data_IF_389150716513
#
_entry.id   IF_389150716513
#
_cell.length_a   1.000
_cell.length_b   1.000
_cell.length_c   1.000
_cell.angle_alpha   90.00
_cell.angle_beta   90.00
_cell.angle_gamma   90.00
#
_symmetry.space_group_name_H-M   'P 1'
#
loop_
_entity.id
_entity.type
_entity.pdbx_description
1 polymer ?
#
# COMPACT_ATOMS: atom_id res chain seq x y z
N UNK A 1 -0.05 -16.41 22.48
CA UNK A 1 1.63 -16.63 23.12
C UNK A 1 2.28 -15.74 22.77
N UNK A 2 3.15 -15.34 23.32
CA UNK A 2 4.50 -14.68 22.70
C UNK A 2 5.86 -15.74 23.28
N UNK A 3 6.76 -16.15 22.20
CA UNK A 3 7.36 -16.67 22.52
C UNK A 3 8.60 -15.48 22.55
N UNK A 4 9.27 -15.98 24.03
CA UNK A 4 10.36 -14.60 23.83
C UNK A 4 11.32 -15.51 24.70
N UNK A 5 12.47 -15.50 23.28
CA UNK A 5 13.70 -16.21 23.50
C UNK A 5 14.40 -15.11 24.85
N UNK A 6 15.28 -16.10 25.23
CA UNK A 6 15.95 -15.58 26.70
C UNK A 6 17.38 -14.71 25.67
N UNK A 7 18.01 -14.13 26.00
CA UNK A 7 19.47 -13.52 25.30
C UNK A 7 20.47 -14.73 25.64
N UNK A 8 20.91 -15.06 24.59
CA UNK A 8 21.70 -15.99 24.70
C UNK A 8 23.29 -15.75 24.48
N UNK A 9 23.86 -14.93 24.96
CA UNK A 9 25.10 -13.91 25.10
C UNK A 9 26.13 -14.50 23.86
N UNK A 10 26.19 -15.36 23.45
CA UNK A 10 27.32 -16.19 23.00
C UNK A 10 26.72 -16.37 21.43
N UNK A 11 25.30 -16.29 21.50
CA UNK A 11 24.73 -16.80 19.89
C UNK A 11 24.18 -15.36 19.00
N UNK A 12 25.23 -15.57 17.80
CA UNK A 12 24.75 -14.26 17.18
C UNK A 12 23.28 -14.19 16.06
N UNK A 13 22.53 -13.75 15.82
CA UNK A 13 21.74 -13.35 15.47
C UNK A 13 22.29 -13.82 13.97
N UNK A 14 21.44 -15.09 13.05
CA UNK A 14 21.75 -15.55 11.93
C UNK A 14 21.46 -14.40 10.99
N UNK A 15 22.04 -14.17 10.16
CA UNK A 15 21.61 -13.72 8.77
C UNK A 15 20.65 -14.18 7.98
N UNK A 16 19.89 -13.11 7.26
CA UNK A 16 18.54 -13.50 6.22
C UNK A 16 18.67 -15.10 5.76
N UNK A 17 19.74 -14.87 4.92
CA UNK A 17 20.52 -16.15 3.99
C UNK A 17 20.94 -17.14 4.90
N UNK A 18 20.92 -17.25 6.12
CA UNK A 18 21.18 -18.43 6.88
C UNK A 18 20.27 -19.07 7.33
N UNK A 19 19.14 -18.85 7.18
CA UNK A 19 17.85 -19.08 7.88
C UNK A 19 17.78 -20.23 7.05
N UNK A 20 16.76 -21.48 8.35
CA UNK A 20 16.58 -22.55 7.01
C UNK A 20 15.47 -22.36 6.37
N UNK A 21 14.66 -21.44 6.36
CA UNK A 21 13.77 -20.89 5.77
C UNK A 21 13.57 -19.48 5.37
N UNK A 22 13.57 -19.15 3.75
CA UNK A 22 13.40 -17.49 4.10
C UNK A 22 12.02 -17.00 4.59
N UNK A 23 12.38 -16.08 5.04
CA UNK A 23 11.07 -15.30 5.66
C UNK A 23 10.08 -14.80 4.62
N UNK A 24 9.24 -15.18 3.67
CA UNK A 24 8.31 -14.68 3.14
C UNK A 24 7.44 -13.56 3.86
N UNK A 25 7.08 -14.40 4.61
CA UNK A 25 5.79 -13.47 5.19
C UNK A 25 5.70 -13.16 7.04
N UNK A 26 6.18 -11.83 7.21
CA UNK A 26 5.92 -11.69 8.80
C UNK A 26 5.43 -10.27 8.94
N UNK A 27 4.26 -9.73 10.34
CA UNK A 27 3.86 -9.07 10.62
C UNK A 27 4.60 -8.13 11.67
N UNK A 28 4.62 -6.59 11.77
CA UNK A 28 5.01 -5.89 13.17
C UNK A 28 5.44 -4.63 12.13
N UNK A 29 5.60 -3.62 13.28
CA UNK A 29 5.41 -2.40 12.82
C UNK A 29 7.15 -1.48 12.70
N UNK A 30 7.99 -2.58 13.61
CA UNK A 30 9.59 -1.75 13.41
C UNK A 30 10.22 -2.59 12.64
N UNK A 31 10.98 -1.58 11.80
CA UNK A 31 12.06 -2.01 11.14
C UNK A 31 13.31 -2.89 11.34
N UNK A 32 13.52 -2.13 12.72
CA UNK A 32 14.99 -2.48 13.14
C UNK A 32 14.44 -3.52 14.30
N UNK A 33 15.18 -4.16 15.19
CA UNK A 33 14.64 -4.99 16.34
C UNK A 33 15.11 -3.79 17.68
N UNK A 34 14.27 -3.67 18.40
CA UNK A 34 14.20 -2.38 19.05
C UNK A 34 15.22 -3.14 20.47
N UNK A 35 16.56 -2.39 20.00
CA UNK A 35 17.46 -2.25 20.98
C UNK A 35 17.27 -0.96 21.81
N UNK A 36 17.50 -1.74 23.77
CA UNK A 36 17.23 -0.57 24.49
C UNK A 36 17.71 0.72 23.75
N UNK A 37 18.54 1.26 23.46
CA UNK A 37 19.08 2.60 22.85
C UNK A 37 17.87 2.72 21.62
N UNK A 38 17.58 1.91 20.69
CA UNK A 38 16.25 2.26 19.62
C UNK A 38 15.23 2.41 20.14
N UNK A 39 14.41 1.62 21.02
CA UNK A 39 13.62 1.74 21.85
C UNK A 39 13.36 3.28 22.41
N UNK A 40 14.77 3.67 22.94
CA UNK A 40 14.63 5.39 23.47
C UNK A 40 14.51 6.13 22.47
N UNK A 41 14.96 6.03 21.45
CA UNK A 41 15.07 6.94 20.20
C UNK A 41 13.78 6.86 19.33
N UNK A 42 12.99 5.37 19.52
CA UNK A 42 11.67 5.63 18.76
C UNK A 42 10.83 5.93 19.80
N UNK A 43 10.93 5.95 20.97
CA UNK A 43 9.77 6.95 21.84
C UNK A 43 9.78 8.45 21.88
N UNK A 44 11.66 8.73 21.86
CA UNK A 44 11.72 10.61 21.67
C UNK A 44 11.32 10.87 20.14
N UNK A 45 11.03 10.19 19.00
CA UNK A 45 10.82 10.38 17.79
C UNK A 45 9.45 10.41 17.69
N UNK A 46 8.74 9.62 18.46
CA UNK A 46 7.37 9.06 18.38
C UNK A 46 6.65 10.67 18.01
N UNK A 47 6.37 11.32 19.09
CA UNK A 47 5.54 12.43 19.18
C UNK A 47 5.76 13.11 17.98
N UNK A 48 7.17 13.50 17.54
CA UNK A 48 7.61 14.82 16.70
C UNK A 48 7.15 13.85 14.89
N UNK A 49 7.59 12.67 14.88
CA UNK A 49 7.28 11.97 13.94
C UNK A 49 5.02 11.71 13.47
N UNK A 50 5.19 11.53 14.22
CA UNK A 50 3.41 11.51 14.35
C UNK A 50 2.99 13.17 13.68
N UNK A 51 3.35 14.14 14.87
CA UNK A 51 2.71 15.91 13.95
C UNK A 51 3.84 15.90 12.92
N UNK A 52 4.86 15.51 12.46
CA UNK A 52 5.11 15.29 10.90
C UNK A 52 4.41 14.45 9.95
N UNK A 53 4.08 13.15 9.97
CA UNK A 53 3.08 12.66 9.65
C UNK A 53 1.99 12.81 9.42
N UNK A 54 1.00 13.73 10.23
CA UNK A 54 -0.16 14.66 10.08
C UNK A 54 0.42 15.62 8.93
N UNK A 55 1.80 16.35 9.10
CA UNK A 55 1.63 17.33 7.76
C UNK A 55 1.78 16.72 6.48
N UNK A 56 2.96 15.49 6.36
CA UNK A 56 2.71 15.36 4.76
C UNK A 56 1.49 14.10 4.56
N UNK A 57 0.55 13.81 5.43
CA UNK A 57 -0.64 13.06 4.86
C UNK A 57 -1.76 14.25 4.37
N UNK A 58 -1.49 15.48 5.89
CA UNK A 58 -2.14 16.59 4.80
C UNK A 58 -1.72 17.13 3.67
N UNK A 59 -0.68 17.56 3.47
CA UNK A 59 -0.28 17.94 2.31
C UNK A 59 -0.67 16.88 1.51
N UNK A 60 -0.19 15.52 1.12
CA UNK A 60 -1.12 14.65 0.20
C UNK A 60 -2.35 14.65 -0.58
N UNK A 61 -3.07 14.82 0.70
CA UNK A 61 -4.84 15.53 0.52
C UNK A 61 -5.45 16.49 0.46
N UNK A 62 -4.27 17.72 0.55
CA UNK A 62 -4.74 19.09 0.15
C UNK A 62 -4.24 20.07 -0.87
N UNK A 63 -3.14 19.04 -1.34
CA UNK A 63 -2.56 19.92 -2.58
C UNK A 63 -2.61 19.06 -3.57
N UNK A 64 -2.64 20.26 -5.09
CA UNK A 64 -2.70 19.50 -6.29
C UNK A 64 -1.44 18.48 -6.54
N UNK A 65 -1.59 17.80 -7.27
CA UNK A 65 -0.91 16.38 -7.45
C UNK A 65 0.84 16.97 -8.16
N UNK A 66 0.61 17.92 -8.81
CA UNK A 66 2.00 18.63 -9.59
C UNK A 66 2.54 19.74 -8.34
N UNK A 67 1.98 19.83 -7.48
CA UNK A 67 2.64 20.56 -6.15
C UNK A 67 3.27 19.90 -4.76
N UNK A 68 2.58 18.10 -5.28
CA UNK A 68 2.36 17.43 -4.01
C UNK A 68 4.12 16.61 -3.83
N UNK A 69 4.53 16.64 -5.06
CA UNK A 69 6.02 16.48 -4.97
C UNK A 69 6.67 17.31 -4.41
N UNK A 70 6.79 18.78 -4.83
CA UNK A 70 7.42 19.28 -4.00
C UNK A 70 7.37 19.37 -2.39
N UNK A 71 6.02 19.66 -2.26
CA UNK A 71 6.04 19.33 -0.75
C UNK A 71 6.08 18.09 -0.25
N UNK A 72 5.95 17.30 -0.40
CA UNK A 72 6.84 15.60 -0.05
C UNK A 72 8.32 15.78 0.00
N UNK A 73 9.11 16.22 -0.82
CA UNK A 73 10.17 16.74 -0.98
C UNK A 73 10.71 17.99 0.51
N UNK A 74 10.26 18.83 0.36
CA UNK A 74 9.96 19.75 1.39
C UNK A 74 10.10 19.22 2.43
N UNK A 75 8.84 18.25 3.20
CA UNK A 75 8.77 17.62 4.39
C UNK A 75 9.37 16.59 4.43
N UNK A 76 10.96 16.18 4.19
CA UNK A 76 11.67 15.50 4.52
C UNK A 76 11.30 13.39 3.35
N UNK A 77 9.82 13.71 2.46
CA UNK A 77 9.81 12.33 1.49
C UNK A 77 10.10 12.61 0.71
N UNK A 78 11.01 11.49 0.08
CA UNK A 78 11.90 11.51 -1.07
C UNK A 78 11.07 10.83 -1.94
N UNK A 79 10.82 11.29 -3.26
CA UNK A 79 10.08 10.58 -4.15
C UNK A 79 10.82 10.42 -5.52
N UNK A 80 11.81 9.12 -6.07
CA UNK A 80 12.69 9.29 -6.85
C UNK A 80 11.53 8.48 -8.26
N UNK A 81 11.86 9.30 -9.88
CA UNK A 81 10.89 8.63 -10.29
C UNK A 81 11.98 8.40 -11.60
N UNK A 82 11.59 6.69 -12.01
CA UNK A 82 12.79 6.51 -13.19
C UNK A 82 11.60 6.10 -14.21
N UNK A 83 12.40 6.48 -15.49
CA UNK A 83 11.56 6.12 -17.03
C UNK A 83 10.77 7.31 -17.01
N UNK A 84 10.14 7.26 -17.87
CA UNK A 84 8.89 8.22 -18.44
C UNK A 84 7.42 8.22 -17.95
N UNK A 85 7.18 8.57 -17.51
CA UNK A 85 5.54 8.68 -17.23
C UNK A 85 4.85 8.92 -18.95
N UNK A 86 3.86 8.24 -19.03
CA UNK A 86 3.03 8.28 -20.33
C UNK A 86 2.73 9.34 -20.58
N UNK A 87 2.52 10.48 -21.54
CA UNK A 87 1.76 11.35 -21.59
C UNK A 87 0.05 11.40 -21.03
N UNK A 88 -0.79 12.21 -20.63
CA UNK A 88 -1.55 12.47 -20.46
C UNK A 88 -2.75 12.17 -21.53
N UNK A 89 -3.59 11.07 -21.38
CA UNK A 89 -4.39 11.00 -22.85
C UNK A 89 -5.02 11.90 -22.75
N UNK A 90 -5.18 12.66 -24.32
CA UNK A 90 -6.09 13.73 -25.16
C UNK A 90 -7.39 13.31 -25.27
N UNK A 91 -8.46 13.61 -24.61
CA UNK A 91 -9.92 13.41 -24.99
C UNK A 91 -10.15 13.32 -26.49
N UNK A 92 -9.64 14.40 -27.11
CA UNK A 92 -9.75 14.60 -28.55
C UNK A 92 -9.35 13.04 -29.25
N UNK A 93 -7.98 12.30 -29.16
CA UNK A 93 -7.71 11.18 -29.26
C UNK A 93 -8.68 9.98 -29.57
N UNK A 94 -10.03 9.78 -29.04
CA UNK A 94 -10.65 8.86 -28.53
C UNK A 94 -9.86 7.77 -28.00
N UNK A 95 -8.63 8.34 -27.10
CA UNK A 95 -8.04 6.63 -26.74
C UNK A 95 -8.36 6.21 -25.23
N UNK A 96 -8.52 5.23 -25.02
CA UNK A 96 -8.95 4.76 -23.91
C UNK A 96 -7.33 5.08 -22.59
N UNK A 97 -8.22 5.00 -21.37
CA UNK A 97 -6.65 5.45 -20.58
C UNK A 97 -5.83 4.61 -20.28
N UNK A 98 -4.42 4.46 -19.86
CA UNK A 98 -3.22 3.68 -19.49
C UNK A 98 -3.89 2.95 -18.66
N UNK A 99 -3.60 1.63 -18.55
CA UNK A 99 -3.83 1.07 -17.06
C UNK A 99 -2.27 0.70 -16.77
N UNK A 100 -1.95 1.11 -15.50
CA UNK A 100 -1.05 1.25 -14.86
C UNK A 100 -0.52 -0.51 -13.78
N UNK A 101 0.04 -0.86 -14.30
CA UNK A 101 0.10 -2.68 -13.63
C UNK A 101 1.67 -2.10 -12.47
N UNK A 102 1.15 -2.19 -11.07
CA UNK A 102 2.10 -2.10 -9.99
C UNK A 102 2.52 -3.50 -9.54
N UNK A 103 3.72 -3.42 -8.98
CA UNK A 103 4.28 -4.26 -7.74
C UNK A 103 3.48 -2.81 -6.50
N UNK A 104 2.96 -4.01 -5.36
CA UNK A 104 2.15 -3.43 -4.14
C UNK A 104 2.38 -3.29 -3.20
N UNK A 105 3.20 -2.74 -2.46
CA UNK A 105 4.56 -2.23 -1.26
C UNK A 105 3.68 -1.69 -0.02
N UNK A 106 2.74 -0.69 -0.23
CA UNK A 106 1.97 -0.28 0.72
C UNK A 106 0.64 0.53 0.03
N UNK A 107 -0.54 0.93 0.79
CA UNK A 107 -1.48 1.54 0.59
C UNK A 107 -1.16 2.67 -0.31
N UNK A 108 0.40 3.08 -0.43
CA UNK A 108 -0.08 4.64 -0.91
C UNK A 108 0.56 4.44 -2.40
N UNK A 109 0.97 3.23 -2.54
CA UNK A 109 1.34 2.88 -3.94
C UNK A 109 0.73 4.16 -4.87
N UNK A 110 -0.56 3.93 -5.09
CA UNK A 110 -1.47 4.53 -6.43
C UNK A 110 -1.15 6.19 -5.74
N UNK A 111 -1.09 6.47 -4.81
CA UNK A 111 -0.94 7.94 -4.55
C UNK A 111 0.43 8.48 -4.98
N UNK A 112 1.65 7.55 -4.84
CA UNK A 112 2.95 8.42 -5.21
C UNK A 112 3.49 7.54 -6.71
N UNK A 113 2.05 6.87 -6.87
CA UNK A 113 2.08 6.53 -8.76
C UNK A 113 1.44 7.68 -9.53
N UNK A 114 0.30 8.84 -8.77
CA UNK A 114 -0.31 9.28 -8.76
C UNK A 114 0.73 11.06 -9.14
N UNK A 115 1.10 10.89 -7.90
CA UNK A 115 2.66 11.95 -8.05
C UNK A 115 3.41 12.29 -9.23
N UNK A 116 4.04 10.88 -9.09
CA UNK A 116 5.42 10.66 -9.96
C UNK A 116 4.42 11.25 -11.59
N UNK A 117 3.62 10.54 -11.98
CA UNK A 117 2.77 10.90 -13.40
C UNK A 117 2.32 12.50 -13.42
N UNK A 118 1.95 13.06 -11.82
CA UNK A 118 2.03 14.60 -11.93
C UNK A 118 0.43 14.27 -11.90
N UNK A 119 -0.84 13.57 -12.17
CA UNK A 119 -2.36 13.90 -12.15
C UNK A 119 -2.67 12.59 -11.85
N UNK A 120 -4.21 12.94 -10.91
CA UNK A 120 -4.87 11.77 -10.18
C UNK A 120 -5.18 10.79 -11.55
N UNK A 121 -4.59 9.55 -10.73
CA UNK A 121 -5.36 8.37 -11.61
C UNK A 121 -6.10 7.23 -10.55
N UNK A 122 -6.72 6.81 -10.73
CA UNK A 122 -8.08 6.31 -10.21
C UNK A 122 -7.53 4.78 -9.98
N UNK A 123 -7.98 4.18 -8.67
CA UNK A 123 -7.09 3.23 -8.38
C UNK A 123 -7.95 2.32 -8.07
N UNK A 124 -8.48 0.40 -8.54
CA UNK A 124 -9.10 -0.45 -7.85
C UNK A 124 -8.51 -1.15 -6.58
N UNK A 125 -8.78 -1.52 -5.84
CA UNK A 125 -8.52 -1.84 -4.55
C UNK A 125 -9.42 -3.37 -3.86
N UNK A 126 -8.47 -4.05 -3.19
CA UNK A 126 -9.90 -5.51 -2.63
C UNK A 126 -10.32 -5.25 -1.58
N UNK A 127 -9.79 -4.21 -0.24
CA UNK A 127 -9.86 -3.95 1.09
C UNK A 127 -9.78 -3.04 1.16
N UNK A 128 -10.64 -1.74 0.77
CA UNK A 128 -10.63 -0.47 1.41
C UNK A 128 -11.50 -0.12 2.00
N UNK A 129 -11.62 0.52 3.26
CA UNK A 129 -12.37 1.11 4.27
C UNK A 129 -12.93 2.50 3.43
N UNK A 130 -14.51 2.50 4.00
CA UNK A 130 -15.19 3.91 3.78
C UNK A 130 -14.38 5.20 3.86
N UNK A 131 -13.62 5.05 4.96
CA UNK A 131 -13.01 6.40 5.71
C UNK A 131 -11.79 6.34 4.85
N UNK A 132 -11.30 5.43 4.56
CA UNK A 132 -9.67 5.51 3.97
C UNK A 132 -10.03 5.86 1.98
N UNK A 133 -11.17 5.53 1.58
CA UNK A 133 -11.58 6.17 0.68
C UNK A 133 -11.99 7.68 0.78
N UNK A 134 -12.44 7.68 0.88
CA UNK A 134 -12.73 9.32 1.73
C UNK A 134 -11.36 10.52 1.82
N UNK A 135 -11.14 9.79 2.24
CA UNK A 135 -9.66 10.70 2.65
C UNK A 135 -8.65 10.22 1.90
N UNK A 136 -9.16 9.65 0.69
CA UNK A 136 -7.86 9.42 -0.80
C UNK A 136 -7.59 10.67 -0.94
N UNK A 137 -6.76 11.20 -1.75
CA UNK A 137 -6.67 12.36 -2.79
C UNK A 137 -7.07 11.73 -4.28
N UNK A 138 -7.08 10.74 -4.23
CA UNK A 138 -7.57 9.74 -5.79
C UNK A 138 -8.66 9.19 -5.56
N UNK A 139 -9.39 8.79 -6.78
CA UNK A 139 -10.54 8.10 -6.95
C UNK A 139 -9.90 6.63 -6.70
N UNK A 140 -10.42 5.92 -5.74
CA UNK A 140 -10.30 4.58 -4.90
C UNK A 140 -11.62 3.78 -5.79
N UNK A 141 -11.62 2.96 -5.91
CA UNK A 141 -12.82 1.85 -6.37
C UNK A 141 -12.54 0.76 -5.29
N UNK A 142 -13.49 -0.32 -4.69
CA UNK A 142 -13.00 -1.17 -4.20
C UNK A 142 -14.33 -2.41 -5.05
N UNK A 143 -12.97 -3.24 -5.18
CA UNK A 143 -13.54 -4.69 -6.38
C UNK A 143 -14.54 -5.58 -5.47
N UNK A 144 -15.01 -6.11 -6.07
CA UNK A 144 -16.45 -7.12 -5.38
C UNK A 144 -16.13 -8.48 -5.93
N UNK A 145 -15.05 -9.18 -5.89
CA UNK A 145 -14.69 -10.51 -6.13
C UNK A 145 -15.63 -11.13 -7.06
N UNK A 146 -16.55 -10.33 -8.05
CA UNK A 146 -17.09 -10.98 -8.89
C UNK A 146 -16.34 -10.10 -9.94
N UNK A 147 -15.99 -11.41 -11.20
CA UNK A 147 -14.86 -11.12 -12.33
C UNK A 147 -15.67 -10.12 -12.65
N UNK A 148 -17.03 -10.60 -13.03
CA UNK A 148 -17.81 -10.01 -14.32
C UNK A 148 -18.15 -8.87 -14.13
N UNK A 149 -18.68 -8.61 -13.00
CA UNK A 149 -18.70 -6.92 -12.49
C UNK A 149 -17.49 -6.14 -12.03
N UNK A 150 -16.20 -7.02 -11.47
CA UNK A 150 -15.03 -6.38 -11.83
C UNK A 150 -14.42 -5.79 -13.56
N UNK A 151 -14.45 -6.81 -14.09
CA UNK A 151 -14.35 -6.32 -15.50
C UNK A 151 -14.59 -5.22 -16.02
N UNK A 152 -16.23 -5.29 -15.86
CA UNK A 152 -17.19 -4.45 -16.23
C UNK A 152 -16.97 -2.57 -15.50
N UNK A 153 -16.45 -2.78 -14.57
CA UNK A 153 -16.19 -1.49 -14.03
C UNK A 153 -14.98 -1.02 -14.28
N UNK A 154 -13.68 -1.89 -14.00
CA UNK A 154 -12.66 -1.62 -14.96
C UNK A 154 -12.70 -0.97 -16.29
N UNK A 155 -13.19 -1.72 -17.21
CA UNK A 155 -13.09 -1.30 -18.54
C UNK A 155 -14.07 0.27 -18.41
N UNK A 156 -15.37 0.63 -17.45
CA UNK A 156 -15.70 2.01 -17.22
C UNK A 156 -14.64 2.73 -16.82
N UNK A 157 -13.57 2.40 -16.15
CA UNK A 157 -12.85 3.66 -15.41
C UNK A 157 -11.74 4.00 -16.47
N UNK A 158 -11.14 2.99 -17.41
CA UNK A 158 -10.88 3.40 -18.29
C UNK A 158 -10.89 3.78 -19.59
N UNK A 159 -12.25 4.23 -19.53
CA UNK A 159 -13.15 4.73 -20.37
C UNK A 159 -13.18 6.38 -19.76
N UNK A 160 -12.97 6.70 -18.69
CA UNK A 160 -13.30 7.60 -18.17
C UNK A 160 -11.57 8.25 -17.93
N UNK A 161 -10.40 7.03 -17.84
CA UNK A 161 -9.59 8.28 -18.04
C UNK A 161 -8.45 6.96 -17.44
N UNK A 162 -7.08 7.46 -16.84
CA UNK A 162 -5.80 6.49 -16.25
C UNK A 162 -6.28 5.71 -14.82
N UNK A 163 -5.91 4.53 -15.19
CA UNK A 163 -6.45 3.09 -14.31
C UNK A 163 -4.88 3.14 -13.14
N UNK A 164 -4.65 2.43 -12.34
CA UNK A 164 -3.83 1.88 -11.31
C UNK A 164 -4.64 0.88 -10.87
N UNK A 165 -4.01 -0.31 -11.14
CA UNK A 165 -4.30 -1.74 -11.07
C UNK A 165 -2.91 -2.44 -9.75
N UNK A 166 -2.61 -3.01 -8.55
CA UNK A 166 -2.14 -3.12 -8.41
C UNK A 166 -2.28 -5.18 -8.14
N UNK A 167 -2.05 -6.05 -9.20
CA UNK A 167 -2.45 -7.48 -9.37
C UNK A 167 -2.19 -8.73 -8.39
N UNK A 168 -1.07 -8.02 -7.19
CA UNK A 168 -1.07 -8.54 -5.94
C UNK A 168 -2.10 -9.21 -4.83
N UNK A 169 -2.87 -8.03 -5.11
CA UNK A 169 -3.94 -8.03 -4.38
C UNK A 169 -3.95 -7.85 -2.93
N UNK A 170 -2.56 -8.03 -2.30
CA UNK A 170 -2.36 -7.56 -1.07
C UNK A 170 -0.92 -6.59 -1.07
N UNK A 171 -0.39 -6.05 -0.14
CA UNK A 171 0.96 -5.73 -0.69
C UNK A 171 2.31 -6.49 0.52
N UNK A 172 3.02 -6.27 -0.30
CA UNK A 172 4.19 -7.20 0.20
C UNK A 172 5.26 -6.46 0.82
N UNK A 173 5.97 -6.85 1.65
CA UNK A 173 7.04 -6.15 2.18
C UNK A 173 8.28 -6.43 1.80
N UNK A 174 8.98 -7.89 1.60
CA UNK A 174 10.22 -8.31 1.64
C UNK A 174 10.09 -8.19 -0.44
N UNK A 175 11.31 -8.83 -0.63
CA UNK A 175 11.67 -8.26 -1.86
C UNK A 175 11.24 -9.25 -2.87
N UNK A 176 10.17 -9.55 -2.50
CA UNK A 176 9.30 -11.00 -3.24
C UNK A 176 7.78 -10.34 -4.30
N UNK A 177 7.22 -10.75 -5.11
CA UNK A 177 6.33 -10.84 -6.27
C UNK A 177 5.13 -11.74 -5.39
N UNK A 178 4.58 -11.59 -4.97
CA UNK A 178 3.07 -12.45 -4.98
C UNK A 178 2.64 -12.71 -6.61
N UNK A 179 2.04 -13.67 -7.09
CA UNK A 179 1.18 -13.99 -7.95
C UNK A 179 0.82 -12.96 -8.74
N UNK A 180 0.33 -12.66 -9.90
CA UNK A 180 -0.61 -11.65 -10.33
C UNK A 180 -1.74 -12.29 -10.72
N UNK A 181 -3.03 -11.62 -10.62
CA UNK A 181 -3.94 -12.34 -11.18
C UNK A 181 -4.20 -11.40 -13.04
N UNK A 182 -4.75 -12.47 -13.75
CA UNK A 182 -4.54 -12.06 -14.94
C UNK A 182 -5.87 -11.36 -15.46
N UNK A 183 -6.49 -10.60 -14.52
CA UNK A 183 -7.82 -10.29 -15.28
C UNK A 183 -8.06 -8.99 -15.90
N UNK A 184 -6.55 -8.13 -15.60
CA UNK A 184 -5.92 -6.81 -16.16
C UNK A 184 -5.72 -6.88 -17.62
N UNK A 185 -5.36 -7.84 -17.58
CA UNK A 185 -4.87 -8.36 -19.23
C UNK A 185 -6.03 -8.99 -20.53
N UNK A 186 -6.94 -9.18 -20.30
CA UNK A 186 -7.68 -9.06 -21.06
C UNK A 186 -8.90 -8.17 -21.08
N UNK A 187 -8.65 -6.86 -20.13
CA UNK A 187 -9.73 -5.26 -20.62
C UNK A 187 -8.82 -4.01 -21.33
N UNK A 188 -7.80 -4.46 -21.69
CA UNK A 188 -6.93 -3.17 -22.37
C UNK A 188 -5.68 -4.03 -22.68
N UNK A 189 -5.51 -3.20 -24.03
CA UNK A 189 -4.22 -3.42 -24.97
C UNK A 189 -2.62 -2.13 -24.31
N UNK A 190 -3.68 -1.08 -23.69
CA UNK A 190 -3.52 -0.05 -23.08
C UNK A 190 -2.03 -0.44 -21.71
N UNK A 191 -1.13 -1.17 -21.30
CA UNK A 191 -0.31 -1.72 -19.85
C UNK A 191 0.78 -1.28 -20.09
N UNK A 192 0.87 -0.70 -19.01
CA UNK A 192 2.27 0.53 -18.36
C UNK A 192 3.05 -0.58 -17.37
N UNK A 193 3.49 -1.32 -17.12
CA UNK A 193 4.21 -2.00 -16.43
C UNK A 193 4.86 -1.09 -15.08
N UNK A 194 4.72 -0.68 -13.60
CA UNK A 194 5.45 0.14 -12.72
C UNK A 194 5.91 -0.50 -11.48
N UNK A 195 7.29 -0.46 -11.19
CA UNK A 195 7.66 -1.51 -10.55
C UNK A 195 7.92 -0.25 -9.42
N UNK A 196 7.43 -0.84 -8.11
CA UNK A 196 7.26 0.28 -7.02
C UNK A 196 7.72 -0.45 -5.62
N UNK A 197 8.90 0.78 -5.45
CA UNK A 197 9.86 0.16 -4.21
C UNK A 197 10.06 0.99 -3.26
N UNK A 198 9.85 0.92 -1.63
CA UNK A 198 10.09 2.10 -0.61
C UNK A 198 11.05 1.87 0.09
N UNK A 199 11.61 2.62 1.24
CA UNK A 199 12.46 2.47 1.92
C UNK A 199 11.87 3.20 3.17
N UNK A 200 12.17 2.20 4.24
CA UNK A 200 11.62 3.14 5.55
C UNK A 200 12.54 2.41 6.67
N UNK A 201 12.66 3.44 7.66
CA UNK A 201 13.85 3.28 8.55
C UNK A 201 13.76 2.64 9.86
N UNK A 202 12.44 3.17 10.53
CA UNK A 202 11.93 3.05 11.68
C UNK A 202 10.88 2.18 11.69
N UNK A 203 9.74 2.38 10.86
CA UNK A 203 8.57 1.98 10.72
C UNK A 203 8.21 1.34 9.60
N UNK A 204 7.61 -0.13 9.44
CA UNK A 204 7.07 -0.82 8.47
C UNK A 204 5.23 -0.29 8.04
N UNK A 205 5.07 0.80 6.93
CA UNK A 205 4.03 1.19 6.81
C UNK A 205 3.47 0.30 5.47
N UNK A 206 2.69 -1.25 6.75
CA UNK A 206 1.78 -2.23 6.29
C UNK A 206 1.93 -2.64 7.45
N UNK A 207 0.29 -3.48 7.53
CA UNK A 207 0.20 -4.44 9.02
C UNK A 207 -0.64 -5.51 7.98
N UNK A 208 -1.02 -6.63 8.50
CA UNK A 208 -1.96 -7.70 8.42
C UNK A 208 -2.84 -8.25 8.94
N UNK A 209 -2.74 -7.52 10.51
CA UNK A 209 -3.49 -7.80 11.99
C UNK A 209 -3.85 -6.41 12.25
N UNK A 210 -3.49 -5.47 12.04
CA UNK A 210 -3.98 -3.96 12.51
C UNK A 210 -4.71 -3.35 11.62
N UNK A 211 -5.12 -1.87 12.17
CA UNK A 211 -5.92 -1.48 11.44
C UNK A 211 -5.43 -0.78 10.46
N UNK A 212 -5.66 -0.87 8.59
CA UNK A 212 -4.72 -0.50 7.91
C UNK A 212 -5.08 0.93 7.71
N UNK A 213 -5.81 1.54 8.28
CA UNK A 213 -5.79 3.03 8.53
C UNK A 213 -4.06 4.21 8.82
N UNK A 214 -4.05 3.04 9.80
CA UNK A 214 -2.50 3.53 10.52
C UNK A 214 -1.25 2.81 9.21
N UNK A 215 -1.29 2.52 8.61
CA UNK A 215 0.03 2.33 7.69
C UNK A 215 0.42 3.42 7.01
N UNK A 216 -0.23 4.48 6.74
CA UNK A 216 -0.01 6.02 6.10
C UNK A 216 0.41 6.30 6.83
N UNK A 217 -0.28 6.58 8.54
CA UNK A 217 1.32 6.94 9.13
C UNK A 217 2.22 6.61 9.75
N UNK A 218 2.35 5.19 9.77
CA UNK A 218 3.81 4.81 10.28
C UNK A 218 4.94 4.56 8.80
N UNK A 219 3.72 4.97 7.30
CA UNK A 219 4.78 5.39 6.33
C UNK A 219 5.86 6.60 6.49
N UNK A 220 4.70 7.43 7.01
CA UNK A 220 4.90 8.93 6.92
C UNK A 220 5.95 9.62 8.50
N UNK A 221 5.42 8.42 8.90
CA UNK A 221 6.35 8.49 10.46
C UNK A 221 7.81 8.37 10.66
N UNK A 222 8.29 7.56 9.23
CA UNK A 222 10.07 8.03 9.15
C UNK A 222 10.59 9.00 9.42
N UNK A 223 11.59 9.37 9.46
CA UNK A 223 12.45 10.19 9.64
C UNK A 223 12.36 10.67 7.71
N UNK A 224 13.04 10.13 7.20
CA UNK A 224 12.93 9.79 5.50
C UNK A 224 12.83 9.14 4.80
N UNK A 225 11.42 8.69 4.54
CA UNK A 225 11.17 7.71 3.72
C UNK A 225 11.19 8.00 2.35
N UNK A 226 11.96 6.96 1.46
CA UNK A 226 11.93 6.71 -0.24
C UNK A 226 10.92 6.16 -0.74
N UNK A 227 9.91 6.72 -1.36
CA UNK A 227 9.17 5.94 -2.36
C UNK A 227 10.21 6.08 -4.03
N UNK A 228 10.53 4.91 -4.35
CA UNK A 228 11.06 4.85 -5.84
C UNK A 228 9.71 4.12 -7.27
N UNK A 229 9.43 5.22 -8.38
CA UNK A 229 8.65 4.78 -8.98
C UNK A 229 9.18 4.75 -9.92
N UNK A 230 9.51 3.60 -10.72
CA UNK A 230 10.13 3.14 -12.09
C UNK A 230 9.00 2.92 -13.51
N UNK A 231 9.03 3.68 -14.01
CA UNK A 231 7.84 3.23 -15.26
C UNK A 231 8.64 2.81 -16.11
N UNK A 232 8.61 1.53 -16.87
CA UNK A 232 8.72 0.50 -17.76
C UNK A 232 7.76 0.85 -19.13
N UNK A 233 8.48 -0.07 -20.32
CA UNK A 233 7.79 0.71 -21.13
C UNK A 233 6.69 0.06 -21.35
N UNK A 234 5.53 1.03 -22.38
CA UNK A 234 4.55 -0.14 -22.70
C UNK A 234 4.61 -1.24 -23.34
N UNK A 235 3.60 -2.54 -22.84
CA UNK A 235 3.62 -3.08 -23.70
C UNK A 235 3.78 -3.10 -25.28
N UNK A 236 4.03 -4.17 -25.59
CA UNK A 236 4.08 -3.85 -27.36
C UNK A 236 2.97 -5.11 -27.59
N UNK A 237 2.29 -4.89 -29.10
CA UNK A 237 0.79 -5.76 -28.83
C UNK A 237 1.26 -7.13 -28.92
N UNK A 238 1.95 -7.19 -29.16
CA UNK A 238 2.40 -9.09 -29.55
C UNK A 238 2.38 -9.42 -28.08
N UNK A 239 3.09 -8.48 -26.76
CA UNK A 239 2.95 -9.36 -25.72
C UNK A 239 1.80 -9.14 -24.76
N UNK A 240 0.64 -8.50 -25.78
CA UNK A 240 -0.73 -8.60 -24.77
C UNK A 240 -1.84 -9.41 -25.54
N UNK A 241 -3.16 -9.94 -24.87
CA UNK A 241 -3.27 -10.47 -25.72
C UNK A 241 -4.10 -10.17 -27.00
N UNK A 242 -4.20 -9.24 -27.14
CA UNK A 242 -4.42 -9.06 -29.08
C UNK A 242 -3.52 -9.20 -29.96
N UNK A 243 -2.47 -9.49 -29.74
CA UNK A 243 -1.36 -9.95 -30.19
C UNK A 243 -1.44 -12.09 -29.58
N UNK A 244 -2.57 -12.33 -29.28
CA UNK A 244 -2.57 -13.59 -29.44
C UNK A 244 -1.80 -14.55 -27.84
N UNK A 245 -1.70 -13.30 -26.95
CA UNK A 245 -0.90 -14.18 -25.78
C UNK A 245 -2.05 -14.18 -24.83
N UNK A 246 -1.82 -15.60 -24.03
CA UNK A 246 -3.14 -15.52 -22.67
C UNK A 246 -2.99 -14.58 -22.06
N UNK A 247 -3.87 -14.44 -21.38
CA UNK A 247 -3.79 -13.66 -19.96
C UNK A 247 -3.19 -13.78 -18.51
N UNK A 248 -2.92 -14.83 -18.85
CA UNK A 248 -2.09 -15.32 -17.90
C UNK A 248 -0.49 -15.04 -18.20
N UNK A 249 0.07 -15.83 -19.69
CA UNK A 249 1.50 -15.29 -20.09
C UNK A 249 1.84 -13.97 -19.81
N UNK A 250 0.88 -12.68 -20.22
CA UNK A 250 0.66 -11.55 -20.04
C UNK A 250 1.31 -11.15 -18.68
N UNK A 251 0.25 -11.74 -17.78
CA UNK A 251 0.72 -11.55 -16.18
C UNK A 251 1.88 -12.00 -15.58
N UNK A 252 2.08 -12.89 -15.81
CA UNK A 252 3.37 -13.29 -15.72
C UNK A 252 5.01 -12.76 -16.54
N UNK A 253 4.23 -12.76 -17.55
CA UNK A 253 5.46 -11.73 -18.12
C UNK A 253 5.63 -10.40 -17.42
N UNK A 254 4.87 -9.67 -17.07
CA UNK A 254 4.35 -8.37 -16.16
C UNK A 254 5.68 -8.36 -14.84
N UNK A 255 4.69 -9.84 -14.14
CA UNK A 255 5.57 -10.27 -12.83
C UNK A 255 6.92 -9.92 -12.93
N UNK A 256 7.34 -10.71 -14.09
CA UNK A 256 9.05 -11.07 -14.52
C UNK A 256 9.94 -9.43 -14.42
N UNK A 257 9.08 -8.82 -15.62
CA UNK A 257 9.68 -7.79 -15.85
C UNK A 257 10.03 -7.32 -14.25
N UNK A 258 9.19 -6.69 -13.52
CA UNK A 258 8.82 -5.89 -12.78
C UNK A 258 9.59 -6.48 -11.44
N UNK A 259 9.66 -7.94 -11.51
CA UNK A 259 10.85 -8.37 -10.69
C UNK A 259 12.04 -8.59 -10.83
N UNK A 260 12.37 -8.46 -12.04
CA UNK A 260 13.89 -8.02 -12.58
C UNK A 260 14.72 -6.86 -12.56
N UNK A 261 13.27 -5.95 -12.64
CA UNK A 261 13.72 -4.49 -12.20
C UNK A 261 13.77 -3.95 -10.86
N UNK A 262 12.99 -4.61 -9.86
CA UNK A 262 13.29 -4.46 -8.39
C UNK A 262 14.34 -5.16 -7.92
N UNK A 263 15.00 -6.42 -8.60
CA UNK A 263 15.46 -7.41 -7.98
C UNK A 263 15.29 -8.27 -7.24
N UNK A 264 13.77 -8.94 -7.31
CA UNK A 264 13.04 -9.49 -6.35
C UNK A 264 12.83 -10.93 -7.27
N UNK A 265 12.40 -11.66 -6.04
CA UNK A 265 11.56 -13.17 -7.05
C UNK A 265 10.70 -13.03 -6.89
N UNK A 266 9.94 -13.82 -8.07
CA UNK A 266 8.65 -14.03 -8.03
C UNK A 266 8.14 -15.37 -7.26
N UNK A 267 7.27 -15.21 -7.04
CA UNK A 267 6.48 -16.25 -6.27
C UNK A 267 5.44 -16.74 -6.71
N UNK A 268 5.02 -17.65 -6.49
CA UNK A 268 3.13 -18.25 -6.74
C UNK A 268 2.28 -18.34 -5.57
N UNK A 269 2.72 -17.49 -4.40
CA UNK A 269 1.93 -17.02 -3.32
C UNK A 269 0.50 -16.35 -3.58
N UNK A 270 -0.43 -16.97 -3.20
CA UNK A 270 -1.70 -15.49 -3.78
C UNK A 270 -1.77 -14.85 -2.16
N UNK A 271 -2.58 -13.65 -2.31
CA UNK A 271 -3.49 -13.25 -1.45
C UNK A 271 -3.71 -14.27 -0.12
N UNK A 272 -4.13 -15.43 -0.29
CA UNK A 272 -5.25 -15.99 0.36
C UNK A 272 -3.57 -17.25 1.02
N UNK A 273 -2.71 -17.45 0.59
CA UNK A 273 -1.47 -18.13 1.20
C UNK A 273 -1.12 -17.27 2.43
N UNK A 274 -0.78 -15.91 1.96
CA UNK A 274 -0.32 -15.04 2.52
C UNK A 274 -1.20 -14.68 3.93
N UNK A 275 -2.42 -14.68 3.40
CA UNK A 275 -3.39 -14.38 4.95
C UNK A 275 -3.92 -15.73 5.41
N UNK A 276 -3.35 -16.78 5.23
CA UNK A 276 -3.21 -17.80 5.91
C UNK A 276 -2.09 -17.67 6.51
N UNK A 277 -1.08 -17.24 6.15
CA UNK A 277 -0.09 -17.77 7.19
C UNK A 277 0.46 -16.86 8.05
N UNK A 278 -0.16 -15.48 7.89
CA UNK A 278 -0.23 -14.57 8.91
C UNK A 278 -1.13 -13.95 9.72
N UNK A 279 -2.27 -14.69 9.22
CA UNK A 279 -3.96 -13.87 9.96
C UNK A 279 -4.32 -15.24 10.35
N UNK A 280 -4.14 -16.21 10.11
CA UNK A 280 -5.08 -17.67 9.95
C UNK A 280 -5.98 -17.37 9.06
N UNK A 281 -6.53 -16.45 8.34
CA UNK A 281 -7.85 -16.33 7.49
C UNK A 281 -7.30 -16.24 5.99
N UNK A 282 -8.13 -15.92 5.36
CA UNK A 282 -8.35 -16.08 3.90
C UNK A 282 -8.23 -14.74 3.35
N UNK A 283 -8.51 -13.87 4.06
CA UNK A 283 -8.11 -12.20 4.04
C UNK A 283 -9.73 -11.76 3.73
N UNK A 284 -10.68 -12.56 4.05
CA UNK A 284 -12.47 -11.97 3.55
C UNK A 284 -12.42 -10.98 5.35
N UNK A 285 -12.79 -9.87 5.39
CA UNK A 285 -13.81 -9.72 6.49
C UNK A 285 -14.76 -10.19 6.07
N UNK A 286 -15.24 -10.66 7.54
CA UNK A 286 -16.84 -11.19 8.25
C UNK A 286 -17.41 -9.69 8.17
N UNK A 287 -18.71 -8.85 7.18
CA UNK A 287 -19.06 -7.85 7.46
C UNK A 287 -19.87 -7.98 8.49
N UNK A 288 -19.75 -7.03 9.34
CA UNK A 288 -20.23 -6.74 11.03
C UNK A 288 -21.62 -6.42 10.67
N UNK A 289 -22.86 -7.47 10.27
CA UNK A 289 -23.89 -7.15 10.18
C UNK A 289 -24.44 -5.91 11.46
N UNK A 290 -24.50 -4.73 10.28
CA UNK A 290 -24.97 -3.41 10.39
C UNK A 290 -26.03 -3.46 11.36
N UNK A 291 -26.38 -3.21 12.56
CA UNK A 291 -27.81 -3.31 13.35
C UNK A 291 -29.00 -2.51 12.59
N UNK A 292 -30.37 -3.18 12.64
CA UNK A 292 -31.12 -2.41 10.95
C UNK A 292 -31.54 -0.79 11.70
N UNK A 293 -31.87 -0.80 10.71
CA UNK A 293 -33.27 0.00 10.21
C UNK A 293 -32.74 1.75 10.48
N UNK A 294 -32.93 2.25 9.05
CA UNK A 294 -33.20 4.02 9.06
C UNK A 294 -32.41 4.37 7.82
N UNK A 295 -33.51 4.48 7.10
CA UNK A 295 -33.01 5.19 5.76
C UNK A 295 -33.68 6.78 6.14
N UNK A 296 -32.91 7.33 5.28
CA UNK A 296 -33.24 8.94 5.27
C UNK A 296 -32.62 9.69 3.85
N UNK A 297 -33.10 10.19 3.01
CA UNK A 297 -32.91 11.06 1.96
C UNK A 297 -31.83 12.91 2.28
N UNK A 298 -31.33 13.32 1.68
CA UNK A 298 -30.21 14.18 1.81
C UNK A 298 -30.20 15.74 2.09
N UNK A 299 -28.58 15.80 2.37
CA UNK A 299 -28.37 17.35 2.54
C UNK A 299 -28.70 17.63 3.97
N UNK A 300 -27.78 18.85 4.34
CA UNK A 300 -27.63 19.92 5.49
C UNK A 300 -26.89 19.25 6.76
N UNK A 301 -26.31 18.30 7.50
CA UNK A 301 -25.63 18.53 8.46
C UNK A 301 -23.90 18.33 8.34
N UNK A 302 -23.28 19.20 7.97
CA UNK A 302 -21.76 18.89 7.53
C UNK A 302 -20.68 19.41 8.70
N UNK A 303 -20.78 20.30 9.93
CA UNK A 303 -20.25 20.43 10.91
C UNK A 303 -20.23 19.64 11.78
N UNK A 304 -20.98 19.41 12.38
CA UNK A 304 -21.01 18.59 14.11
C UNK A 304 -20.18 17.09 13.72
N UNK A 305 -20.36 16.39 12.30
CA UNK A 305 -19.79 15.17 12.29
C UNK A 305 -17.99 15.05 12.12
N UNK A 306 -17.64 15.96 11.33
CA UNK A 306 -16.38 16.37 11.44
C UNK A 306 -15.77 16.10 12.80
N UNK A 307 -16.28 16.53 14.02
CA UNK A 307 -15.79 16.71 15.37
C UNK A 307 -15.89 15.70 15.86
N UNK A 308 -17.16 14.80 15.37
CA UNK A 308 -17.60 13.30 16.54
C UNK A 308 -16.55 12.66 15.39
N UNK A 309 -16.51 12.42 14.28
CA UNK A 309 -15.21 11.98 13.08
C UNK A 309 -13.93 11.95 13.99
N UNK A 310 -13.58 13.21 14.30
CA UNK A 310 -12.31 13.17 14.43
C UNK A 310 -11.94 13.10 15.62
N UNK A 311 -13.36 13.17 17.10
CA UNK A 311 -13.37 12.63 18.32
C UNK A 311 -12.87 11.06 18.26
N UNK A 312 -13.58 10.42 17.31
CA UNK A 312 -13.66 9.08 17.39
C UNK A 312 -11.87 8.32 16.70
N UNK A 313 -11.83 9.03 15.83
CA UNK A 313 -10.35 8.94 14.97
C UNK A 313 -9.24 9.41 16.50
N UNK A 314 -9.59 10.56 17.21
CA UNK A 314 -8.57 10.40 18.07
C UNK A 314 -8.27 9.76 19.19
N UNK A 315 -9.58 9.38 19.42
CA UNK A 315 -10.19 8.58 20.35
C UNK A 315 -9.31 7.09 20.49
N UNK A 316 -9.91 6.45 19.41
CA UNK A 316 -8.89 5.22 18.82
C UNK A 316 -7.32 5.46 18.17
N UNK A 317 -6.97 6.91 17.97
CA UNK A 317 -6.20 6.74 17.75
C UNK A 317 -5.01 6.91 18.73
N UNK A 318 -5.57 7.66 19.88
CA UNK A 318 -5.13 7.69 20.85
C UNK A 318 -5.01 6.32 21.89
N UNK A 319 -6.21 5.39 21.71
CA UNK A 319 -6.24 4.20 22.14
C UNK A 319 -4.97 3.76 21.67
N UNK A 320 -4.98 3.41 20.24
CA UNK A 320 -4.02 2.72 19.25
C UNK A 320 -2.33 3.10 19.57
N UNK A 321 -2.57 4.56 19.61
CA UNK A 321 -1.23 5.16 20.10
C UNK A 321 -0.76 4.75 21.75
N UNK A 322 -1.61 4.39 22.69
CA UNK A 322 -1.48 3.86 24.44
C UNK A 322 -1.31 2.47 23.85
N UNK A 323 -1.30 1.44 23.06
CA UNK A 323 -1.52 0.26 22.92
C UNK A 323 0.14 0.04 22.16
N UNK A 324 0.41 0.86 20.93
CA UNK A 324 1.72 0.97 20.88
C UNK A 324 2.47 1.67 21.72
N UNK A 325 2.38 2.24 22.39
CA UNK A 325 2.94 2.71 23.24
C UNK A 325 3.64 1.70 24.70
N UNK A 326 2.26 0.94 24.83
CA UNK A 326 2.04 -0.07 25.70
C UNK A 326 3.00 -1.19 24.93
N UNK A 327 3.17 -1.91 23.52
CA UNK A 327 3.96 -2.81 22.88
C UNK A 327 5.56 -2.29 23.21
N UNK A 328 5.82 -1.11 22.58
CA UNK A 328 7.21 -0.69 22.85
C UNK A 328 7.38 -0.96 24.61
N UNK A 329 6.71 -0.08 25.49
CA UNK A 329 7.27 -0.35 26.74
C UNK A 329 7.08 -2.23 26.86
N UNK A 330 6.28 -2.99 27.10
CA UNK A 330 6.16 -4.28 26.98
C UNK A 330 7.55 -4.95 26.16
N UNK A 331 8.37 -4.75 25.16
CA UNK A 331 9.34 -4.63 24.40
C UNK A 331 10.59 -4.58 25.39
N UNK A 332 10.72 -2.82 25.81
CA UNK A 332 11.33 -2.49 26.62
C UNK A 332 11.51 -3.42 27.90
N UNK A 333 10.74 -3.56 28.62
CA UNK A 333 10.30 -4.57 30.18
C UNK A 333 10.36 -5.92 29.87
N UNK A 334 10.62 -6.74 28.34
CA UNK A 334 10.99 -7.57 27.99
C UNK A 334 12.10 -7.74 27.65
N UNK A 335 12.92 -6.80 27.61
CA UNK A 335 14.76 -6.57 27.04
C UNK A 335 15.15 -6.15 28.22
N UNK A 336 15.01 -5.54 29.40
CA UNK A 336 15.55 -5.70 30.81
C UNK A 336 15.29 -6.36 32.16
N UNK A 337 14.74 -7.77 31.31
CA UNK A 337 14.83 -8.83 32.32
C UNK A 337 15.51 -10.04 31.63
#
# INVERSE_FOLDING_TARGET
EGYVVPPIPQVEAVSRDKLPKPIIFHDGRLVQPPTPLLALITILWFPVGFLLACLRIAAGALLPMSIVYHAFLALGVRVRINGTPPPATDKQTNRTGVLFICSHRTLLDPIFLSTAVGRPVSAVTYSVSRVSEFLSPIKTVPLSRDRAKDAAMIKSLLEEGDLVICPEGTTCREPFLLRFSALFAELTDQIVPVAMRNEMSMFHGTTARGWKGMDAFYFFMNPTPLYEVTFLDKLPAELTCTGGKSSHEVANYIQRVIAATLSYECTSFTRRDKYRALAGNDGTVAEKKAGGGGGFLPNKVWKGRWKKLMRIGEMEMWVNMGVAGQEIVQGIERLTL
#
